data_IF_053139261491
#
_entry.id   IF_053139261491
#
_cell.length_a   1.000
_cell.length_b   1.000
_cell.length_c   1.000
_cell.angle_alpha   90.00
_cell.angle_beta   90.00
_cell.angle_gamma   90.00
#
_symmetry.space_group_name_H-M   'P 1'
#
loop_
_entity.id
_entity.type
_entity.pdbx_description
1 polymer ?
#
# COMPACT_ATOMS: atom_id res chain seq x y z
N UNK A 1 -21.29 -20.01 -42.09
CA UNK A 1 -22.73 -19.41 -40.71
C UNK A 1 -22.00 -18.13 -40.25
N UNK A 2 -22.63 -16.83 -40.44
CA UNK A 2 -22.49 -15.47 -40.76
C UNK A 2 -22.22 -15.15 -38.94
N UNK A 3 -21.12 -14.44 -38.61
CA UNK A 3 -21.07 -13.67 -36.98
C UNK A 3 -21.35 -12.68 -37.09
N UNK A 4 -22.04 -11.65 -38.41
CA UNK A 4 -22.47 -10.48 -38.31
C UNK A 4 -24.09 -9.88 -37.89
N UNK A 5 -24.06 -10.95 -37.68
CA UNK A 5 -26.13 -11.00 -37.43
C UNK A 5 -26.31 -11.08 -35.54
N UNK A 6 -25.35 -11.54 -34.92
CA UNK A 6 -25.75 -11.54 -33.54
C UNK A 6 -25.53 -10.69 -32.34
N UNK A 7 -24.75 -9.57 -32.98
CA UNK A 7 -24.55 -8.34 -32.41
C UNK A 7 -25.74 -7.39 -32.45
N UNK A 8 -26.46 -7.60 -33.44
CA UNK A 8 -27.83 -6.44 -32.98
C UNK A 8 -28.93 -6.94 -32.55
N UNK A 9 -28.72 -7.94 -31.47
CA UNK A 9 -30.31 -8.45 -31.15
C UNK A 9 -30.28 -8.67 -29.18
N UNK A 10 -29.16 -7.98 -28.57
CA UNK A 10 -29.14 -8.20 -27.31
C UNK A 10 -27.99 -6.75 -26.51
N UNK A 11 -28.27 -6.06 -26.39
CA UNK A 11 -27.82 -4.69 -26.04
C UNK A 11 -26.96 -4.77 -24.66
N UNK A 12 -28.06 -5.57 -23.95
CA UNK A 12 -28.04 -6.24 -22.37
C UNK A 12 -26.44 -6.87 -22.25
N UNK A 13 -26.09 -7.76 -22.98
CA UNK A 13 -25.03 -8.33 -22.88
C UNK A 13 -23.52 -7.98 -23.01
N UNK A 14 -23.84 -6.64 -24.09
CA UNK A 14 -22.44 -5.32 -24.04
C UNK A 14 -22.29 -4.70 -22.49
N UNK A 15 -23.61 -4.55 -22.11
CA UNK A 15 -23.63 -3.87 -20.57
C UNK A 15 -23.02 -4.24 -20.08
N UNK A 16 -23.14 -5.73 -19.46
CA UNK A 16 -22.69 -6.92 -18.70
C UNK A 16 -20.89 -7.25 -18.99
N UNK A 17 -20.46 -6.98 -19.97
CA UNK A 17 -19.34 -7.26 -20.09
C UNK A 17 -18.60 -5.78 -19.47
N UNK A 18 -19.46 -4.86 -19.87
CA UNK A 18 -18.58 -3.56 -19.58
C UNK A 18 -18.47 -3.13 -17.71
N UNK A 19 -19.52 -3.74 -17.03
CA UNK A 19 -19.81 -4.20 -15.84
C UNK A 19 -18.96 -4.90 -15.44
N UNK A 20 -18.53 -6.19 -16.26
CA UNK A 20 -17.31 -7.12 -15.64
C UNK A 20 -16.47 -6.42 -15.63
N UNK A 21 -16.06 -5.79 -16.68
CA UNK A 21 -14.37 -4.93 -16.83
C UNK A 21 -14.18 -4.06 -15.91
N UNK A 22 -15.26 -3.13 -15.91
CA UNK A 22 -15.09 -1.97 -14.69
C UNK A 22 -14.63 -2.70 -13.03
N UNK A 23 -15.73 -4.03 -12.71
CA UNK A 23 -15.31 -4.37 -11.26
C UNK A 23 -14.02 -4.72 -11.70
N UNK A 24 -13.60 -5.69 -12.24
CA UNK A 24 -12.22 -5.97 -12.36
C UNK A 24 -11.18 -4.72 -12.37
N UNK A 25 -11.32 -3.73 -13.10
CA UNK A 25 -10.33 -2.44 -13.02
C UNK A 25 -10.72 -2.16 -11.91
N UNK A 26 -11.95 -2.00 -10.97
CA UNK A 26 -11.91 -1.07 -9.61
C UNK A 26 -11.35 -2.08 -8.31
N UNK A 27 -11.44 -3.78 -9.06
CA UNK A 27 -11.20 -4.47 -7.75
C UNK A 27 -9.33 -4.70 -8.25
N UNK A 28 -8.76 -4.52 -9.20
CA UNK A 28 -7.08 -4.21 -9.26
C UNK A 28 -6.52 -3.18 -9.11
N UNK A 29 -7.70 -1.80 -9.37
CA UNK A 29 -6.79 -0.31 -9.03
C UNK A 29 -6.89 0.56 -8.15
N UNK A 30 -8.27 -0.17 -6.91
CA UNK A 30 -8.34 0.01 -5.59
C UNK A 30 -7.56 -0.60 -4.47
N UNK A 31 -6.90 -1.43 -4.41
CA UNK A 31 -6.21 -1.95 -4.07
C UNK A 31 -7.21 -2.91 -2.72
N UNK A 32 -8.06 -3.57 -3.42
CA UNK A 32 -8.84 -4.79 -2.91
C UNK A 32 -8.14 -5.68 -3.49
N UNK A 33 -7.11 -6.31 -4.32
CA UNK A 33 -6.07 -7.17 -4.44
C UNK A 33 -4.95 -7.13 -3.10
N UNK A 34 -5.04 -7.62 -2.16
CA UNK A 34 -4.49 -7.60 -1.12
C UNK A 34 -2.96 -7.83 -1.81
N UNK A 35 -1.83 -7.27 -1.64
CA UNK A 35 -0.28 -8.04 -1.97
C UNK A 35 -0.51 -9.63 -1.29
N UNK A 36 0.16 -9.81 -2.59
CA UNK A 36 0.64 -11.92 -1.93
C UNK A 36 1.50 -11.29 -0.59
N UNK A 37 1.17 -11.97 0.58
CA UNK A 37 2.33 -12.39 1.65
C UNK A 37 3.59 -12.82 1.46
N UNK A 38 4.57 -11.83 1.73
CA UNK A 38 6.10 -11.51 1.48
C UNK A 38 6.37 -10.91 0.10
N UNK A 39 5.59 -9.99 -0.36
CA UNK A 39 6.13 -8.47 -1.14
C UNK A 39 5.99 -7.58 -0.91
N UNK A 40 6.02 -7.78 0.35
CA UNK A 40 6.27 -6.30 1.47
C UNK A 40 6.01 -5.32 0.55
N UNK A 41 5.33 -4.21 1.80
CA UNK A 41 5.27 -2.76 0.94
C UNK A 41 6.01 -1.44 1.45
N UNK A 42 6.32 -0.98 0.06
CA UNK A 42 7.21 0.37 0.48
C UNK A 42 6.56 1.58 -0.53
N UNK A 43 6.77 2.23 0.55
CA UNK A 43 6.23 3.53 0.28
C UNK A 43 7.17 4.61 1.02
N UNK A 44 7.36 5.78 0.10
CA UNK A 44 7.76 7.40 0.07
C UNK A 44 6.85 8.13 1.22
N UNK A 45 7.25 8.70 2.33
CA UNK A 45 7.34 9.33 3.32
C UNK A 45 7.44 10.50 3.06
N UNK A 46 7.32 11.94 2.92
CA UNK A 46 7.62 12.96 3.22
C UNK A 46 7.04 13.97 4.22
N UNK A 47 7.83 14.67 5.24
CA UNK A 47 7.63 16.01 5.73
C UNK A 47 7.46 17.01 5.46
N UNK A 48 7.55 17.91 6.21
CA UNK A 48 7.98 19.51 6.07
C UNK A 48 9.75 19.25 6.05
N UNK A 49 10.44 18.51 6.37
CA UNK A 49 11.72 18.54 6.46
C UNK A 49 12.69 17.94 7.06
N UNK A 50 11.88 16.36 6.13
CA UNK A 50 12.12 14.56 5.95
C UNK A 50 11.67 14.03 4.71
N UNK A 51 12.37 12.99 4.08
CA UNK A 51 11.85 12.41 3.12
C UNK A 51 12.82 10.90 3.12
N UNK A 52 11.47 10.17 3.69
CA UNK A 52 11.85 9.24 3.71
C UNK A 52 11.55 7.57 2.95
N UNK A 53 12.13 6.36 2.96
CA UNK A 53 11.33 5.56 2.57
C UNK A 53 11.24 4.37 3.41
N UNK A 54 9.84 3.73 3.29
CA UNK A 54 9.35 2.81 4.46
C UNK A 54 9.09 1.69 3.86
N UNK A 55 10.16 0.61 4.47
CA UNK A 55 9.88 -0.74 3.59
C UNK A 55 9.16 -1.50 4.72
N UNK A 56 7.79 -1.67 4.54
CA UNK A 56 6.85 -3.20 5.49
C UNK A 56 7.68 -4.41 4.79
N UNK A 57 8.24 -5.29 5.88
CA UNK A 57 8.37 -6.69 6.09
C UNK A 57 7.18 -7.54 6.87
N UNK A 58 6.26 -7.90 5.99
CA UNK A 58 5.24 -8.46 6.73
C UNK A 58 5.51 -9.90 7.28
N UNK A 59 6.93 -10.74 6.92
CA UNK A 59 7.19 -12.11 7.58
C UNK A 59 7.67 -11.24 8.84
N UNK A 60 8.66 -10.78 8.79
CA UNK A 60 9.20 -9.84 10.06
C UNK A 60 7.95 -9.23 11.48
N UNK A 61 7.21 -8.69 10.88
CA UNK A 61 6.04 -7.98 11.20
C UNK A 61 7.32 -6.84 11.12
N UNK A 62 7.81 -6.33 10.87
CA UNK A 62 9.20 -4.66 10.79
C UNK A 62 8.56 -3.72 10.11
N UNK A 63 8.75 -2.30 10.29
CA UNK A 63 9.02 -1.11 9.60
C UNK A 63 10.38 -0.92 9.30
N UNK A 64 11.57 -1.05 7.91
CA UNK A 64 12.25 0.15 7.54
C UNK A 64 11.90 0.51 7.21
N UNK A 65 13.06 1.89 8.10
CA UNK A 65 12.40 3.43 7.43
C UNK A 65 14.36 3.67 6.72
N UNK A 66 14.09 3.75 5.92
CA UNK A 66 15.57 4.30 4.79
C UNK A 66 15.21 5.70 4.70
N UNK A 67 16.47 6.52 4.34
CA UNK A 67 16.46 7.49 3.88
C UNK A 67 16.50 7.64 2.27
N UNK A 68 15.62 8.85 1.75
CA UNK A 68 14.97 8.52 0.94
C UNK A 68 15.91 9.37 -0.35
N UNK A 69 17.04 9.96 0.51
CA UNK A 69 18.17 10.23 -0.36
C UNK A 69 18.95 9.69 -1.16
N UNK A 70 19.82 8.56 -0.27
CA UNK A 70 21.12 7.58 -0.27
C UNK A 70 20.63 6.56 0.45
N UNK A 71 19.61 5.78 0.59
CA UNK A 71 18.95 4.57 0.59
C UNK A 71 19.41 3.72 2.25
N UNK A 72 20.24 5.13 3.40
CA UNK A 72 20.51 4.14 4.21
C UNK A 72 19.71 3.73 5.21
N UNK A 73 19.49 3.03 5.98
CA UNK A 73 18.60 2.61 6.63
C UNK A 73 18.91 3.45 7.96
N UNK A 74 17.90 4.04 8.60
CA UNK A 74 17.72 4.82 8.93
C UNK A 74 17.42 4.27 10.81
N UNK A 75 15.91 3.44 10.80
CA UNK A 75 16.05 2.80 11.16
C UNK A 75 14.94 1.48 11.28
N UNK A 76 14.79 0.35 12.17
CA UNK A 76 13.89 -0.93 12.05
C UNK A 76 13.23 -0.84 13.05
N UNK A 77 11.72 -0.55 12.89
CA UNK A 77 10.61 -0.78 13.78
C UNK A 77 9.83 -1.90 14.22
N UNK A 78 10.45 -2.96 15.24
CA UNK A 78 9.96 -3.98 15.18
C UNK A 78 8.35 -3.98 16.07
N UNK A 79 7.50 -5.51 15.51
CA UNK A 79 6.27 -5.65 16.27
C UNK A 79 5.42 -4.62 17.35
N UNK A 80 6.30 -4.86 18.68
CA UNK A 80 6.13 -3.87 19.36
C UNK A 80 5.54 -2.42 19.02
N UNK A 81 6.63 -1.72 18.20
CA UNK A 81 5.72 -0.60 17.92
C UNK A 81 5.11 0.13 16.58
N UNK A 82 5.17 -0.72 15.47
CA UNK A 82 3.88 -0.57 14.51
C UNK A 82 2.95 -1.82 14.67
N UNK A 83 3.09 -3.16 15.13
CA UNK A 83 1.95 -4.09 15.25
C UNK A 83 2.22 -5.39 14.23
N UNK A 84 1.26 -5.82 13.96
CA UNK A 84 1.29 -6.59 12.43
C UNK A 84 1.30 -5.96 11.65
N UNK A 85 1.85 -6.19 10.60
CA UNK A 85 1.81 -5.13 9.15
C UNK A 85 2.45 -5.66 7.78
N UNK A 86 1.03 -5.72 7.21
CA UNK A 86 0.74 -6.52 5.92
C UNK A 86 0.71 -5.42 4.64
N UNK A 87 0.57 -3.93 5.26
CA UNK A 87 0.84 -2.64 3.76
C UNK A 87 0.58 -1.41 4.63
N UNK A 88 1.07 -0.43 3.84
CA UNK A 88 1.37 0.32 4.12
C UNK A 88 0.12 1.25 3.54
N UNK A 89 -0.50 2.36 4.54
CA UNK A 89 -0.97 3.47 3.43
C UNK A 89 -0.97 5.24 3.81
N UNK A 90 -1.47 5.57 2.82
CA UNK A 90 -1.49 7.29 3.35
C UNK A 90 -2.69 7.39 3.19
N UNK A 91 -3.31 8.35 4.37
CA UNK A 91 -4.42 8.98 4.17
C UNK A 91 -4.95 10.22 4.63
N UNK A 92 -5.19 11.55 4.23
CA UNK A 92 -5.14 13.26 4.89
C UNK A 92 -3.80 13.44 5.15
N UNK A 93 -2.66 13.09 4.84
CA UNK A 93 -1.14 12.97 5.28
C UNK A 93 -1.01 12.11 6.69
N UNK A 94 -1.63 11.51 6.91
CA UNK A 94 -1.06 10.48 8.02
C UNK A 94 -0.97 8.95 7.07
N UNK A 95 -0.26 8.29 8.03
CA UNK A 95 0.36 7.49 7.78
C UNK A 95 0.18 5.91 8.82
N UNK A 96 -0.51 5.15 8.08
CA UNK A 96 -1.08 3.93 8.32
C UNK A 96 -0.55 2.58 8.08
N UNK A 97 -0.10 1.38 8.82
CA UNK A 97 0.21 0.12 8.93
C UNK A 97 -1.18 -0.43 8.50
N UNK A 98 -1.62 -1.36 7.33
CA UNK A 98 -2.85 -2.30 7.50
C UNK A 98 -2.59 -3.76 7.60
N UNK A 99 -2.80 -4.01 8.72
CA UNK A 99 -3.10 -5.16 9.53
C UNK A 99 -3.49 -6.38 8.37
N UNK A 100 -3.02 -8.19 8.64
CA UNK A 100 -4.19 -8.57 8.13
C UNK A 100 -4.98 -9.39 7.80
N UNK A 101 -6.21 -8.45 9.00
CA UNK A 101 -7.22 -8.62 9.25
C UNK A 101 -7.84 -7.28 8.62
N UNK A 102 -7.03 -6.52 8.28
CA UNK A 102 -7.46 -4.64 7.62
C UNK A 102 -7.96 -4.00 8.47
N UNK A 103 -7.36 -4.30 9.38
CA UNK A 103 -7.29 -3.10 10.72
C UNK A 103 -6.21 -1.96 10.58
N UNK A 104 -6.63 -0.88 10.88
CA UNK A 104 -5.89 0.46 10.40
C UNK A 104 -5.67 1.26 11.86
N UNK A 105 -3.84 1.25 11.61
CA UNK A 105 -3.28 1.45 13.09
C UNK A 105 -2.71 2.67 12.50
N UNK A 106 -2.91 4.21 12.95
CA UNK A 106 -2.05 5.17 12.87
C UNK A 106 -0.38 5.15 13.05
N UNK A 107 0.38 4.88 12.27
CA UNK A 107 1.77 5.24 12.60
C UNK A 107 2.52 6.56 12.99
N UNK A 108 2.01 7.25 14.15
CA UNK A 108 2.57 8.23 14.57
C UNK A 108 4.23 8.54 14.47
N UNK A 109 4.57 9.50 13.63
CA UNK A 109 5.87 9.74 13.10
C UNK A 109 6.83 10.19 13.99
N UNK A 110 6.15 11.05 15.56
CA UNK A 110 7.44 10.94 16.96
C UNK A 110 8.56 9.88 17.01
N UNK A 111 8.24 8.74 16.70
CA UNK A 111 9.35 7.69 16.87
C UNK A 111 10.20 7.55 15.78
N UNK A 112 10.34 8.51 14.52
CA UNK A 112 11.02 8.65 13.51
C UNK A 112 12.09 9.61 13.59
N UNK A 113 11.34 11.13 14.79
CA UNK A 113 12.05 11.73 14.82
C UNK A 113 13.44 11.34 15.92
N UNK A 114 13.12 10.77 16.51
CA UNK A 114 14.69 10.14 17.31
C UNK A 114 15.64 10.06 16.36
N UNK A 115 15.59 9.64 15.04
CA UNK A 115 16.50 9.19 13.78
C UNK A 115 17.31 10.04 13.36
N UNK A 116 16.41 11.50 13.02
CA UNK A 116 16.92 12.72 12.51
C UNK A 116 17.87 13.29 13.77
N UNK A 117 17.75 13.16 14.55
CA UNK A 117 18.76 13.94 15.60
C UNK A 117 19.95 13.16 16.29
N UNK A 118 20.61 11.73 15.30
CA UNK A 118 21.56 10.81 15.92
C UNK A 118 22.01 11.59 14.87
N UNK A 119 22.22 12.13 13.85
CA UNK A 119 23.45 12.40 12.89
C UNK A 119 24.46 13.56 13.35
N UNK A 120 25.68 13.28 13.53
CA UNK A 120 26.95 14.13 14.33
C UNK A 120 26.62 15.60 13.56
#
# INVERSE_FOLDING_TARGET
MNFATILRAHPWLAASGMLAGLLVIVLNGFGLVRPLPGSGSLMRWHDASHDWLLVADDRANQLIVYDATDGRPLQRLGPSAVGDVAELAQHDGRLFVIDDDGTRNELKLPQLKTVASSAP
#
